data_IF_776088796100
#
_entry.id   IF_776088796100
#
_cell.length_a   1.000
_cell.length_b   1.000
_cell.length_c   1.000
_cell.angle_alpha   90.00
_cell.angle_beta   90.00
_cell.angle_gamma   90.00
#
_symmetry.space_group_name_H-M   'P 1'
#
loop_
_entity.id
_entity.type
_entity.pdbx_description
1 polymer ?
#
# COMPACT_ATOMS: atom_id res chain seq x y z
N UNK A 1 83.27 2.57 24.16
CA UNK A 1 81.97 1.96 24.20
C UNK A 1 80.62 2.67 23.65
N UNK A 2 79.94 2.40 22.89
CA UNK A 2 78.71 3.15 22.83
C UNK A 2 77.72 3.11 23.51
N UNK A 3 76.71 3.77 23.73
CA UNK A 3 75.48 3.41 24.31
C UNK A 3 74.73 2.98 23.13
N UNK A 4 73.65 1.93 23.79
CA UNK A 4 72.48 1.11 22.64
C UNK A 4 71.19 2.19 23.04
N UNK A 5 70.94 2.84 21.94
CA UNK A 5 69.31 3.77 22.17
C UNK A 5 68.38 3.15 22.02
N UNK A 6 67.87 3.42 22.88
CA UNK A 6 66.26 3.03 23.58
C UNK A 6 65.51 3.12 21.85
N UNK A 7 65.27 2.21 21.43
CA UNK A 7 63.66 2.20 20.04
C UNK A 7 62.84 2.04 21.08
N UNK A 8 61.86 3.52 21.15
CA UNK A 8 60.80 3.53 21.51
C UNK A 8 59.47 2.90 20.11
N UNK A 9 58.78 2.12 20.27
CA UNK A 9 57.98 1.42 19.78
C UNK A 9 56.52 1.85 19.81
N UNK A 10 56.21 2.54 19.54
CA UNK A 10 54.71 3.52 20.03
C UNK A 10 54.00 2.38 19.15
N UNK A 11 53.04 1.73 20.05
CA UNK A 11 52.00 0.92 19.73
C UNK A 11 50.92 1.92 19.62
N UNK A 12 50.70 2.63 18.10
CA UNK A 12 49.89 3.22 17.43
C UNK A 12 48.36 2.27 17.44
N UNK A 13 47.67 2.36 18.54
CA UNK A 13 46.24 1.43 18.52
C UNK A 13 45.27 2.63 17.59
N UNK A 14 45.42 1.76 16.48
CA UNK A 14 44.67 2.75 15.12
C UNK A 14 43.16 1.67 15.53
N UNK A 15 42.26 1.89 16.30
CA UNK A 15 41.28 1.73 15.96
C UNK A 15 40.40 1.78 14.99
N UNK A 16 40.29 0.48 13.95
CA UNK A 16 39.01 0.72 13.08
C UNK A 16 37.89 0.22 13.62
N UNK A 17 37.31 1.58 13.71
CA UNK A 17 35.88 1.69 13.53
C UNK A 17 35.23 1.02 12.22
N UNK A 18 34.90 -0.17 12.04
CA UNK A 18 33.96 -0.62 10.82
C UNK A 18 32.84 -0.19 11.08
N UNK A 19 32.18 1.18 10.65
CA UNK A 19 31.13 1.55 10.48
C UNK A 19 30.79 0.41 9.62
N UNK A 20 29.59 -0.68 10.25
CA UNK A 20 28.64 -1.63 8.65
C UNK A 20 27.63 -0.29 9.31
N UNK A 21 27.37 0.51 7.79
CA UNK A 21 26.09 0.97 7.23
C UNK A 21 25.68 -0.24 7.01
N UNK A 22 24.31 -0.38 7.70
CA UNK A 22 23.62 -1.50 7.01
C UNK A 22 22.71 -0.72 6.22
N UNK A 23 23.33 -1.00 4.67
CA UNK A 23 22.37 -0.19 3.95
C UNK A 23 21.19 -1.33 3.57
N UNK A 24 20.07 -0.79 4.39
CA UNK A 24 19.21 -1.45 4.17
C UNK A 24 18.60 -1.70 3.04
N UNK A 25 18.85 -2.81 2.08
CA UNK A 25 18.25 -3.25 1.01
C UNK A 25 16.69 -3.43 1.06
N UNK A 26 15.92 -2.23 0.73
CA UNK A 26 14.86 -2.70 0.69
C UNK A 26 14.48 -3.75 -0.24
N UNK A 27 14.03 -4.93 -0.04
CA UNK A 27 13.98 -6.26 -0.97
C UNK A 27 12.34 -6.30 -0.72
N UNK A 28 11.73 -5.14 -2.21
CA UNK A 28 10.57 -5.41 -2.47
C UNK A 28 10.05 -6.36 -2.69
N UNK A 29 8.69 -6.79 -2.27
CA UNK A 29 8.10 -7.78 -2.62
C UNK A 29 7.52 -8.47 -3.75
N UNK A 30 7.78 -9.17 -4.70
CA UNK A 30 6.61 -9.63 -5.83
C UNK A 30 5.03 -9.07 -5.46
N UNK A 31 4.68 -8.36 -6.70
CA UNK A 31 3.48 -8.17 -6.64
C UNK A 31 2.38 -9.33 -6.00
N UNK A 32 1.29 -8.81 -5.00
CA UNK A 32 1.01 -9.86 -4.49
C UNK A 32 -0.71 -9.13 -4.25
N UNK A 33 -1.59 -9.08 -5.21
CA UNK A 33 -3.13 -8.47 -4.69
C UNK A 33 -4.00 -8.28 -5.88
N UNK A 34 -5.45 -8.66 -5.39
CA UNK A 34 -5.92 -8.52 -6.38
C UNK A 34 -7.15 -7.36 -6.70
N UNK A 35 -7.79 -7.28 -8.00
CA UNK A 35 -8.88 -6.11 -7.70
C UNK A 35 -10.09 -6.70 -8.51
N UNK A 36 -11.18 -6.08 -7.68
CA UNK A 36 -12.56 -6.85 -8.24
C UNK A 36 -12.94 -5.74 -9.07
N UNK A 37 -13.64 -5.87 -10.22
CA UNK A 37 -14.42 -5.08 -11.04
C UNK A 37 -15.72 -5.84 -11.04
N UNK A 38 -16.82 -5.15 -10.38
CA UNK A 38 -17.73 -4.96 -10.50
C UNK A 38 -18.60 -4.75 -12.05
N UNK A 39 -19.34 -5.62 -12.57
CA UNK A 39 -19.98 -5.67 -13.86
C UNK A 39 -21.31 -5.51 -13.97
N UNK A 40 -21.86 -4.32 -14.37
CA UNK A 40 -23.46 -4.70 -14.46
C UNK A 40 -24.27 -4.30 -15.58
N UNK A 41 -25.49 -4.70 -15.97
CA UNK A 41 -26.08 -4.76 -16.89
C UNK A 41 -27.61 -5.14 -17.25
N UNK A 42 -28.44 -5.14 -17.34
CA UNK A 42 -29.90 -5.95 -18.16
C UNK A 42 -30.05 -5.95 -16.76
N UNK A 43 -30.18 -5.78 -15.65
CA UNK A 43 -30.34 -6.42 -14.13
C UNK A 43 -29.42 -7.06 -13.72
N UNK A 44 -28.49 -7.79 -14.13
CA UNK A 44 -27.67 -8.31 -13.81
C UNK A 44 -26.15 -8.03 -13.52
N UNK A 45 -25.51 -8.07 -12.35
CA UNK A 45 -24.38 -7.72 -11.84
C UNK A 45 -23.69 -8.87 -11.64
N UNK A 46 -22.25 -8.85 -11.36
CA UNK A 46 -20.95 -10.25 -10.73
C UNK A 46 -19.83 -9.34 -10.90
N UNK A 47 -18.79 -10.31 -10.40
CA UNK A 47 -17.91 -9.72 -10.23
C UNK A 47 -16.54 -10.39 -11.10
N UNK A 48 -16.31 -9.58 -12.03
CA UNK A 48 -14.78 -9.89 -12.45
C UNK A 48 -13.06 -9.61 -11.43
N UNK A 49 -12.56 -10.50 -11.53
CA UNK A 49 -11.51 -10.69 -10.72
C UNK A 49 -10.46 -11.22 -11.38
N UNK A 50 -9.30 -9.74 -10.97
CA UNK A 50 -7.75 -9.84 -12.05
C UNK A 50 -6.85 -9.66 -10.49
N UNK A 51 -5.38 -9.82 -11.00
CA UNK A 51 -4.69 -9.64 -10.10
C UNK A 51 -2.77 -9.88 -10.01
N UNK A 52 -2.20 -10.27 -9.33
CA UNK A 52 -1.42 -10.79 -9.25
C UNK A 52 -1.09 -11.71 -7.96
N UNK A 53 -0.24 -12.62 -8.19
CA UNK A 53 0.49 -13.39 -6.88
C UNK A 53 1.25 -14.34 -7.20
N UNK A 54 2.24 -14.13 -5.86
CA UNK A 54 3.71 -15.12 -6.06
C UNK A 54 3.36 -16.96 -5.90
N UNK A 55 2.19 -17.04 -5.70
CA UNK A 55 1.85 -18.03 -5.77
C UNK A 55 1.08 -18.71 -6.95
N UNK A 56 0.68 -17.49 -7.88
CA UNK A 56 0.16 -18.09 -9.41
C UNK A 56 1.05 -18.28 -10.35
N UNK A 57 0.17 -18.39 -11.45
CA UNK A 57 1.36 -18.78 -12.52
C UNK A 57 0.20 -17.88 -13.54
N UNK A 58 0.83 -17.35 -15.03
CA UNK A 58 0.44 -17.21 -16.25
C UNK A 58 -0.60 -18.04 -16.66
N UNK A 59 -1.24 -18.71 -16.23
CA UNK A 59 -1.75 -20.19 -16.38
C UNK A 59 -3.52 -20.16 -15.36
N UNK A 60 -4.08 -21.55 -15.85
CA UNK A 60 -4.77 -22.07 -14.49
C UNK A 60 -4.76 -22.61 -13.16
N UNK A 61 -4.67 -21.24 -12.28
CA UNK A 61 -4.19 -22.15 -10.59
C UNK A 61 -5.69 -22.65 -9.72
N UNK A 62 -5.66 -23.50 -9.66
CA UNK A 62 -6.78 -24.03 -8.63
C UNK A 62 -7.12 -23.50 -7.50
N UNK A 63 -8.23 -23.07 -7.42
CA UNK A 63 -8.74 -22.14 -6.41
C UNK A 63 -8.48 -20.79 -6.22
N UNK A 64 -7.73 -20.41 -7.44
CA UNK A 64 -7.57 -18.97 -7.27
C UNK A 64 -7.96 -18.20 -8.90
N UNK A 65 -8.22 -18.95 -9.94
CA UNK A 65 -8.59 -18.68 -10.81
C UNK A 65 -9.93 -19.49 -11.19
N UNK A 66 -10.95 -18.75 -12.16
CA UNK A 66 -12.02 -19.63 -12.60
C UNK A 66 -12.29 -18.51 -13.84
N UNK A 67 -12.58 -19.86 -15.02
CA UNK A 67 -13.36 -20.18 -16.20
C UNK A 67 -14.75 -19.46 -16.12
N UNK A 68 -14.78 -18.75 -17.29
CA UNK A 68 -16.31 -17.65 -17.30
C UNK A 68 -16.22 -19.24 -18.56
N UNK A 69 -18.09 -19.59 -18.53
CA UNK A 69 -18.68 -20.29 -19.61
C UNK A 69 -18.36 -19.41 -21.08
N UNK A 70 -18.62 -20.36 -22.06
CA UNK A 70 -19.18 -19.67 -23.63
C UNK A 70 -19.70 -18.56 -22.92
N UNK A 71 -19.79 -17.61 -24.50
CA UNK A 71 -20.04 -16.15 -24.68
C UNK A 71 -22.30 -16.19 -24.49
N UNK A 72 -22.55 -15.48 -23.30
CA UNK A 72 -24.49 -16.06 -23.65
C UNK A 72 -24.71 -15.76 -24.98
N UNK A 73 -25.93 -15.82 -25.21
CA UNK A 73 -26.35 -15.32 -26.94
C UNK A 73 -26.92 -13.72 -26.72
N UNK A 74 -26.28 -13.51 -28.42
CA UNK A 74 -26.58 -12.28 -28.70
C UNK A 74 -27.97 -11.17 -28.05
N UNK A 75 -27.78 -10.18 -27.42
CA UNK A 75 -28.67 -9.13 -26.83
C UNK A 75 -29.24 -9.84 -24.81
N UNK A 76 -28.32 -10.76 -24.61
CA UNK A 76 -28.36 -11.05 -23.23
C UNK A 76 -26.93 -10.50 -22.57
N UNK A 77 -26.99 -9.86 -21.40
CA UNK A 77 -25.68 -9.42 -21.01
C UNK A 77 -24.50 -10.42 -20.47
N UNK A 78 -23.30 -10.00 -21.04
CA UNK A 78 -22.66 -10.92 -20.72
C UNK A 78 -20.82 -10.14 -20.27
N UNK A 79 -20.06 -10.67 -19.85
CA UNK A 79 -18.71 -9.88 -19.61
C UNK A 79 -17.89 -10.49 -18.99
N UNK A 80 -16.47 -11.11 -19.62
CA UNK A 80 -15.37 -12.05 -19.05
C UNK A 80 -13.95 -11.37 -19.00
N UNK A 81 -13.10 -11.84 -18.40
CA UNK A 81 -12.10 -11.26 -19.06
C UNK A 81 -11.33 -12.30 -19.76
N UNK A 82 -10.33 -12.18 -20.85
CA UNK A 82 -9.71 -12.31 -22.05
C UNK A 82 -8.29 -12.64 -21.87
N UNK A 83 -7.57 -13.92 -21.42
CA UNK A 83 -6.41 -13.80 -20.96
C UNK A 83 -5.61 -15.12 -21.66
N UNK A 84 -4.44 -15.25 -22.25
CA UNK A 84 -4.02 -16.34 -23.21
C UNK A 84 -5.08 -17.04 -23.88
N UNK A 85 -6.15 -16.29 -24.74
CA UNK A 85 -7.35 -16.67 -25.16
C UNK A 85 -8.13 -17.28 -24.74
N UNK A 86 -7.88 -17.63 -23.44
CA UNK A 86 -9.23 -18.13 -22.30
C UNK A 86 -10.08 -17.38 -21.78
N UNK A 87 -11.42 -17.66 -21.28
CA UNK A 87 -12.02 -16.81 -20.66
C UNK A 87 -12.27 -17.26 -19.17
N UNK A 88 -12.35 -16.12 -18.90
CA UNK A 88 -12.02 -16.10 -16.79
C UNK A 88 -13.07 -15.01 -16.43
N UNK A 89 -13.34 -15.42 -14.69
CA UNK A 89 -14.35 -14.72 -14.01
C UNK A 89 -13.06 -13.81 -13.21
N UNK A 90 -12.08 -15.17 -13.18
CA UNK A 90 -11.21 -14.53 -11.84
C UNK A 90 -9.53 -15.30 -12.90
N UNK A 91 -9.05 -14.18 -12.91
CA UNK A 91 -7.72 -14.66 -13.33
C UNK A 91 -6.74 -14.04 -13.04
N UNK A 92 -5.71 -14.38 -11.75
CA UNK A 92 -4.67 -13.71 -11.18
C UNK A 92 -3.33 -14.47 -11.66
N UNK A 93 -2.12 -13.53 -12.42
CA UNK A 93 -1.25 -13.99 -13.09
C UNK A 93 -0.39 -13.79 -11.93
N UNK A 94 1.20 -14.40 -12.14
CA UNK A 94 2.36 -14.61 -11.47
C UNK A 94 2.80 -12.88 -11.36
N UNK A 95 3.12 -13.13 -10.00
CA UNK A 95 3.42 -11.75 -9.28
C UNK A 95 5.18 -12.01 -9.23
N UNK A 96 5.94 -11.07 -9.88
CA UNK A 96 7.36 -11.22 -9.85
C UNK A 96 8.17 -10.28 -9.93
N UNK A 97 8.95 -9.88 -8.83
CA UNK A 97 9.98 -8.35 -8.91
C UNK A 97 10.71 -8.49 -10.17
N UNK A 98 10.99 -9.35 -10.96
CA UNK A 98 11.68 -9.07 -12.52
C UNK A 98 10.34 -9.05 -13.80
N UNK A 99 9.60 -8.65 -13.35
CA UNK A 99 7.96 -8.70 -13.96
C UNK A 99 6.96 -7.68 -13.66
N UNK A 100 7.56 -6.57 -13.82
CA UNK A 100 6.97 -5.51 -13.29
C UNK A 100 6.52 -4.42 -14.26
N UNK A 101 6.80 -5.14 -16.21
CA UNK A 101 6.03 -4.79 -16.77
C UNK A 101 4.55 -4.71 -17.56
N UNK A 102 3.82 -3.90 -18.04
CA UNK A 102 2.52 -3.40 -18.29
C UNK A 102 2.03 -5.18 -18.90
N UNK A 103 0.70 -5.63 -18.05
CA UNK A 103 -0.08 -6.76 -18.46
C UNK A 103 -1.19 -6.11 -19.19
N UNK A 104 -1.82 -7.08 -20.37
CA UNK A 104 -3.21 -6.59 -20.72
C UNK A 104 -4.19 -7.57 -20.48
N UNK A 105 -5.05 -7.42 -19.63
CA UNK A 105 -6.64 -8.35 -19.90
C UNK A 105 -7.22 -7.83 -21.06
N UNK A 106 -7.71 -8.32 -21.73
CA UNK A 106 -9.20 -8.02 -22.49
C UNK A 106 -10.08 -8.01 -21.41
N UNK A 107 -11.34 -7.48 -21.20
CA UNK A 107 -12.94 -7.50 -20.94
C UNK A 107 -13.83 -7.32 -22.12
N UNK A 108 -14.46 -8.77 -22.27
CA UNK A 108 -15.02 -8.83 -23.77
C UNK A 108 -16.24 -8.53 -22.77
N UNK A 109 -17.50 -7.80 -23.99
CA UNK A 109 -18.01 -6.99 -23.60
C UNK A 109 -19.38 -8.01 -24.55
N UNK A 110 -20.68 -8.02 -23.78
CA UNK A 110 -21.86 -8.15 -24.44
C UNK A 110 -23.55 -7.87 -24.05
N UNK A 111 -23.48 -6.39 -24.49
CA UNK A 111 -24.42 -5.93 -24.25
C UNK A 111 -25.48 -6.57 -23.69
N UNK A 112 -26.40 -5.55 -23.37
CA UNK A 112 -27.86 -6.12 -22.66
C UNK A 112 -28.85 -5.41 -24.00
N UNK A 113 -29.85 -5.57 -24.20
CA UNK A 113 -31.35 -4.16 -24.77
C UNK A 113 -31.02 -3.22 -24.92
N UNK A 114 -30.57 -3.00 -23.65
CA UNK A 114 -30.83 -1.39 -23.16
C UNK A 114 -29.50 -0.80 -23.86
N UNK A 115 -28.31 -1.08 -24.43
CA UNK A 115 -27.26 -0.95 -25.02
C UNK A 115 -26.24 -0.60 -24.10
N UNK A 116 -26.22 -0.64 -22.51
CA UNK A 116 -25.33 -0.06 -21.55
C UNK A 116 -25.11 -1.30 -20.41
N UNK A 117 -23.56 -0.98 -20.09
CA UNK A 117 -23.08 -1.55 -19.23
C UNK A 117 -21.96 -0.94 -18.62
N UNK A 118 -22.05 -0.96 -16.86
CA UNK A 118 -21.17 0.22 -16.03
C UNK A 118 -20.10 -0.85 -15.41
N UNK A 119 -19.32 -0.52 -15.55
CA UNK A 119 -17.96 -0.94 -14.47
C UNK A 119 -17.89 -0.19 -13.41
N UNK A 120 -17.55 -0.78 -11.88
CA UNK A 120 -17.51 -0.41 -10.44
C UNK A 120 -15.66 -1.00 -9.93
N UNK A 121 -15.40 -0.04 -9.21
CA UNK A 121 -14.47 -0.45 -8.85
C UNK A 121 -14.03 0.07 -7.01
N UNK A 122 -12.70 -0.30 -6.25
CA UNK A 122 -12.65 0.28 -5.64
C UNK A 122 -11.44 0.85 -5.64
N UNK A 123 -11.37 2.25 -5.90
CA UNK A 123 -10.04 2.69 -6.19
C UNK A 123 -9.14 3.36 -5.03
N UNK A 124 -9.93 2.89 -3.36
CA UNK A 124 -8.56 4.04 -2.80
C UNK A 124 -7.50 3.46 -1.82
N UNK A 125 -6.93 2.31 -2.44
CA UNK A 125 -5.67 1.93 -2.44
C UNK A 125 -5.04 1.05 -3.61
N UNK A 126 -5.94 1.68 -4.73
CA UNK A 126 -5.18 0.77 -6.15
C UNK A 126 -3.58 1.37 -6.61
N UNK A 127 -3.56 3.01 -6.22
CA UNK A 127 -2.50 3.60 -6.76
C UNK A 127 -1.35 3.01 -5.87
N UNK A 128 -1.37 3.08 -4.50
CA UNK A 128 0.26 2.14 -4.33
C UNK A 128 0.49 0.81 -5.07
N UNK A 129 -0.44 0.34 -5.79
CA UNK A 129 -0.05 -1.23 -6.24
C UNK A 129 0.36 -1.60 -7.57
N UNK A 130 0.28 0.06 -8.11
CA UNK A 130 0.69 0.06 -9.99
C UNK A 130 0.06 1.33 -10.78
N UNK A 131 -0.36 1.25 -11.82
CA UNK A 131 -0.81 1.75 -12.71
C UNK A 131 -2.00 1.06 -13.23
N UNK A 132 -3.29 1.72 -13.49
CA UNK A 132 -4.51 0.59 -13.81
C UNK A 132 -5.00 1.60 -14.62
N UNK A 133 -5.39 1.43 -16.11
CA UNK A 133 -6.11 2.25 -17.10
C UNK A 133 -6.75 1.12 -17.94
N UNK A 134 -7.83 1.59 -18.45
CA UNK A 134 -8.98 1.13 -19.07
C UNK A 134 -8.89 1.82 -19.93
N UNK A 135 -8.70 1.09 -21.33
CA UNK A 135 -8.45 1.57 -22.57
C UNK A 135 -9.47 0.76 -23.44
N UNK A 136 -10.13 1.56 -24.80
CA UNK A 136 -10.55 1.03 -25.82
C UNK A 136 -9.41 0.23 -26.40
N UNK A 137 -9.90 -0.58 -27.65
CA UNK A 137 -9.07 -1.34 -28.41
C UNK A 137 -8.39 -0.57 -29.95
N UNK A 138 -8.69 0.93 -29.82
CA UNK A 138 -8.06 1.83 -30.89
C UNK A 138 -7.71 3.03 -29.72
N UNK A 139 -6.90 2.61 -28.96
CA UNK A 139 -5.86 3.61 -28.33
C UNK A 139 -6.64 4.29 -27.51
N UNK A 140 -7.47 4.55 -27.23
CA UNK A 140 -8.25 5.30 -25.94
C UNK A 140 -9.28 6.43 -26.29
N UNK A 141 -9.53 6.49 -27.95
CA UNK A 141 -10.23 7.49 -28.02
C UNK A 141 -11.81 7.16 -27.92
N UNK A 142 -12.14 6.57 -27.38
CA UNK A 142 -13.61 5.77 -26.90
C UNK A 142 -13.97 5.99 -25.32
N UNK A 143 -13.04 5.15 -24.62
CA UNK A 143 -12.76 4.68 -23.45
C UNK A 143 -10.82 5.28 -23.15
N UNK A 144 -10.66 5.96 -22.31
CA UNK A 144 -8.99 6.07 -21.88
C UNK A 144 -9.49 6.66 -20.11
N UNK A 145 -9.41 5.63 -19.23
CA UNK A 145 -10.41 5.84 -17.87
C UNK A 145 -8.56 5.23 -17.09
N UNK A 146 -8.46 6.43 -16.26
CA UNK A 146 -7.15 5.82 -15.19
C UNK A 146 -7.99 5.33 -14.11
N UNK A 147 -8.27 4.48 -13.56
CA UNK A 147 -9.27 3.74 -12.62
C UNK A 147 -8.27 3.93 -11.17
N UNK A 148 -7.44 4.64 -11.07
CA UNK A 148 -6.86 5.21 -9.43
C UNK A 148 -7.65 6.63 -9.06
N UNK A 149 -8.03 7.46 -10.74
CA UNK A 149 -8.59 8.60 -10.29
C UNK A 149 -10.12 8.56 -10.16
N UNK A 150 -11.23 7.50 -11.20
CA UNK A 150 -12.03 7.43 -10.91
C UNK A 150 -12.60 5.93 -10.11
N UNK A 151 -13.89 5.68 -9.73
CA UNK A 151 -14.14 4.60 -9.26
C UNK A 151 -15.29 3.95 -10.40
N UNK A 152 -15.72 4.05 -11.52
CA UNK A 152 -16.75 3.68 -11.96
C UNK A 152 -16.43 4.17 -14.05
N UNK A 153 -16.89 3.31 -14.70
CA UNK A 153 -16.84 3.66 -16.24
C UNK A 153 -18.71 3.11 -16.68
N UNK A 154 -19.12 4.23 -17.11
CA UNK A 154 -20.90 3.64 -17.70
C UNK A 154 -20.18 3.61 -19.69
N UNK A 155 -20.36 2.58 -20.10
CA UNK A 155 -19.75 1.82 -21.48
C UNK A 155 -21.46 1.71 -22.10
N UNK A 156 -21.58 2.97 -23.10
CA UNK A 156 -23.15 3.13 -23.48
C UNK A 156 -22.95 3.24 -25.00
N UNK A 157 -21.69 2.39 -25.82
CA UNK A 157 -21.62 2.03 -26.98
C UNK A 157 -21.32 0.37 -27.68
N UNK A 158 -22.27 0.00 -27.93
CA UNK A 158 -22.40 -1.59 -28.34
C UNK A 158 -21.60 -1.79 -28.92
N UNK A 159 -21.04 -1.57 -29.69
CA UNK A 159 -19.86 -1.40 -30.90
C UNK A 159 -18.65 -1.82 -30.22
N UNK A 160 -18.51 -1.52 -29.06
CA UNK A 160 -17.31 -1.57 -28.04
C UNK A 160 -17.30 -3.01 -27.36
N UNK A 161 -17.06 -4.39 -28.19
CA UNK A 161 -17.56 -5.31 -27.50
C UNK A 161 -15.71 -5.83 -27.19
N UNK A 162 -15.10 -5.14 -26.86
CA UNK A 162 -13.75 -5.39 -25.73
C UNK A 162 -13.15 -4.08 -25.02
N UNK A 163 -13.06 -3.88 -23.94
CA UNK A 163 -11.92 -3.17 -23.68
C UNK A 163 -10.53 -3.68 -22.92
N UNK A 164 -9.53 -2.97 -23.04
CA UNK A 164 -8.12 -3.44 -22.22
C UNK A 164 -8.20 -2.68 -21.07
N UNK A 165 -7.74 -3.73 -19.99
CA UNK A 165 -7.44 -3.27 -18.84
C UNK A 165 -5.91 -3.90 -18.90
N UNK A 166 -5.01 -2.51 -18.73
CA UNK A 166 -4.25 -2.86 -19.02
C UNK A 166 -2.89 -2.28 -17.29
N UNK A 167 -2.47 -2.97 -16.24
CA UNK A 167 -1.98 -3.05 -15.13
C UNK A 167 -0.44 -3.03 -15.30
N UNK A 168 0.12 -2.18 -14.80
CA UNK A 168 1.70 -2.12 -14.36
C UNK A 168 2.03 -2.84 -13.06
N UNK A 169 1.92 -4.00 -12.60
CA UNK A 169 1.97 -3.57 -10.94
C UNK A 169 3.70 -3.05 -10.22
N UNK A 170 3.42 -2.82 -9.37
CA UNK A 170 4.76 -1.84 -8.66
C UNK A 170 4.90 -3.20 -7.55
N UNK A 171 5.97 -3.01 -6.64
CA UNK A 171 6.38 -4.08 -5.87
C UNK A 171 4.93 -4.02 -4.80
N UNK A 172 5.01 -4.63 -4.51
CA UNK A 172 3.80 -4.83 -3.28
C UNK A 172 4.25 -4.45 -1.65
N UNK A 173 3.63 -2.91 -1.28
CA UNK A 173 3.55 -2.51 -0.30
C UNK A 173 3.06 -2.36 1.33
N UNK A 174 2.25 -3.18 1.34
CA UNK A 174 1.23 -3.32 2.61
C UNK A 174 2.43 -4.07 3.80
N UNK A 175 3.24 -4.60 3.05
CA UNK A 175 4.14 -5.54 4.18
C UNK A 175 5.04 -4.47 5.13
N UNK A 176 5.78 -3.29 4.34
CA UNK A 176 6.65 -2.70 4.76
C UNK A 176 6.05 -0.97 5.16
N UNK A 177 6.61 0.21 5.93
CA UNK A 177 6.42 1.23 5.81
C UNK A 177 6.29 2.10 4.37
N UNK A 178 6.28 3.19 3.88
CA UNK A 178 6.41 3.79 2.88
C UNK A 178 8.43 4.64 3.41
N UNK A 179 8.67 5.48 2.28
CA UNK A 179 9.72 5.39 2.41
C UNK A 179 9.66 6.74 3.59
N UNK A 180 10.81 6.76 4.39
CA UNK A 180 10.94 7.93 5.82
C UNK A 180 9.68 7.46 6.93
N UNK A 181 8.99 6.62 6.79
CA UNK A 181 8.22 5.89 7.84
C UNK A 181 9.07 4.28 8.56
N UNK A 182 10.15 4.70 8.28
CA UNK A 182 11.05 3.41 8.75
C UNK A 182 11.33 3.52 10.52
N UNK A 183 11.49 2.39 11.28
CA UNK A 183 11.56 2.71 12.48
C UNK A 183 12.76 1.41 13.34
N UNK A 184 13.05 1.69 14.38
CA UNK A 184 13.60 0.43 14.94
C UNK A 184 12.86 -0.05 16.44
N UNK A 185 11.99 -1.70 15.91
CA UNK A 185 11.43 -1.91 17.18
C UNK A 185 12.28 -2.22 18.18
N UNK A 186 11.86 -2.26 19.23
CA UNK A 186 12.86 -2.45 20.95
C UNK A 186 11.31 -2.66 21.82
N UNK A 187 11.00 -3.50 22.47
CA UNK A 187 10.85 -3.70 23.61
C UNK A 187 10.17 -2.50 25.01
N UNK A 188 11.06 -1.08 24.75
CA UNK A 188 10.52 0.33 25.73
C UNK A 188 9.83 0.69 23.97
N UNK A 189 8.72 0.85 24.86
CA UNK A 189 7.74 1.13 23.81
C UNK A 189 6.05 1.63 24.42
N UNK A 190 4.98 2.60 23.81
CA UNK A 190 4.48 2.67 24.25
C UNK A 190 2.99 2.93 23.10
N UNK A 191 2.00 2.44 23.03
CA UNK A 191 1.06 1.90 22.21
C UNK A 191 -0.14 3.35 22.02
N UNK A 192 -0.49 3.97 20.86
CA UNK A 192 -1.09 5.13 20.51
C UNK A 192 -2.06 4.42 19.77
N UNK A 193 -3.59 4.82 20.06
CA UNK A 193 -4.40 4.01 19.66
C UNK A 193 -5.79 4.95 19.22
N UNK A 194 -6.48 5.12 18.26
CA UNK A 194 -7.16 5.99 17.48
C UNK A 194 -8.26 5.18 16.38
N UNK A 195 -9.00 6.18 15.57
CA UNK A 195 -9.33 6.59 14.44
C UNK A 195 -8.97 7.37 13.45
N UNK A 196 -8.99 6.94 12.42
CA UNK A 196 -7.96 8.38 11.57
C UNK A 196 -9.01 8.68 10.51
N UNK A 197 -8.91 10.03 10.45
CA UNK A 197 -9.54 10.67 9.17
C UNK A 197 -8.51 11.51 8.29
N UNK A 198 -9.32 12.11 6.86
CA UNK A 198 -8.45 12.73 6.20
C UNK A 198 -9.83 13.71 5.64
N UNK A 199 -9.69 15.18 5.97
CA UNK A 199 -10.88 16.29 6.00
C UNK A 199 -12.63 16.24 6.33
N UNK A 200 -12.29 14.98 7.70
CA UNK A 200 -13.36 14.36 8.31
C UNK A 200 -13.94 13.28 7.96
N UNK A 201 -13.32 12.25 6.76
CA UNK A 201 -13.98 11.27 6.20
C UNK A 201 -12.94 10.29 6.64
N UNK A 202 -13.17 9.07 6.63
CA UNK A 202 -12.54 7.73 7.22
C UNK A 202 -11.34 7.63 6.56
N UNK A 203 -10.13 7.42 6.88
CA UNK A 203 -9.16 7.27 5.80
C UNK A 203 -8.82 5.79 5.78
N UNK A 204 -8.02 5.36 4.53
CA UNK A 204 -8.02 3.91 4.07
C UNK A 204 -6.79 3.07 4.35
N UNK A 205 -7.24 1.89 4.20
CA UNK A 205 -6.60 0.84 5.03
C UNK A 205 -5.07 0.42 4.15
N UNK A 206 -4.73 1.24 3.19
CA UNK A 206 -3.35 1.50 2.72
C UNK A 206 -2.63 2.89 3.27
N UNK A 207 -3.34 3.64 3.85
CA UNK A 207 -2.95 4.81 4.19
C UNK A 207 -1.70 4.11 5.74
N UNK A 208 -0.95 4.98 5.81
CA UNK A 208 0.01 4.96 7.30
C UNK A 208 0.28 5.77 8.03
N UNK A 209 -0.29 5.46 9.14
CA UNK A 209 0.19 6.54 10.37
C UNK A 209 1.39 6.12 10.84
N UNK A 210 2.29 7.41 11.28
CA UNK A 210 3.66 7.30 12.11
C UNK A 210 3.67 8.26 12.97
N UNK A 211 4.63 8.29 13.99
CA UNK A 211 4.91 8.44 15.21
C UNK A 211 6.59 9.22 14.87
N UNK A 212 6.80 10.36 14.81
CA UNK A 212 7.87 11.06 14.68
C UNK A 212 8.05 11.50 15.93
N UNK A 213 9.41 11.75 16.51
CA UNK A 213 10.08 12.56 17.35
C UNK A 213 10.13 13.62 17.48
N UNK A 214 10.65 14.72 18.54
CA UNK A 214 11.32 16.23 18.62
C UNK A 214 12.54 16.34 17.31
N UNK A 215 12.94 15.33 16.87
CA UNK A 215 14.42 14.92 16.10
C UNK A 215 14.10 14.90 14.95
N UNK A 216 12.90 14.73 14.47
CA UNK A 216 12.46 13.94 13.07
C UNK A 216 12.42 12.59 12.48
N UNK A 217 12.98 11.24 13.79
CA UNK A 217 12.66 10.65 13.23
C UNK A 217 11.57 9.82 13.62
N UNK A 218 11.17 8.20 12.67
CA UNK A 218 10.16 7.78 12.74
C UNK A 218 10.43 6.80 14.30
N UNK A 219 9.74 7.29 15.04
CA UNK A 219 9.80 6.07 16.43
C UNK A 219 8.58 5.21 16.09
N UNK A 220 8.31 4.76 15.16
CA UNK A 220 6.81 3.44 14.80
C UNK A 220 5.52 4.31 13.59
N UNK A 221 5.26 3.24 12.98
CA UNK A 221 4.26 3.47 11.81
C UNK A 221 3.55 1.98 11.49
N UNK A 222 1.95 2.20 11.04
CA UNK A 222 1.66 1.09 10.51
C UNK A 222 0.68 1.09 9.23
N UNK A 223 0.30 0.52 8.69
CA UNK A 223 -1.13 0.57 7.52
C UNK A 223 -2.35 0.72 8.45
N UNK A 224 -3.29 1.52 8.55
CA UNK A 224 -4.06 1.78 8.75
C UNK A 224 -5.15 0.29 8.79
N UNK A 225 -6.00 0.04 10.28
CA UNK A 225 -6.78 -1.16 10.01
C UNK A 225 -7.84 -0.31 9.86
N UNK A 226 -8.95 -1.52 9.02
CA UNK A 226 -10.10 -1.14 8.54
C UNK A 226 -11.42 -2.25 9.26
N UNK A 227 -11.74 -1.69 10.30
CA UNK A 227 -13.23 -2.11 11.39
C UNK A 227 -14.75 -1.27 11.02
N UNK A 228 -15.63 -1.77 10.55
CA UNK A 228 -16.95 -1.32 10.91
C UNK A 228 -16.56 0.18 9.68
N UNK A 229 -16.14 -0.06 8.86
CA UNK A 229 -16.27 1.20 8.07
C UNK A 229 -15.05 2.32 8.53
N UNK A 230 -14.44 2.62 9.86
CA UNK A 230 -13.30 3.25 10.50
C UNK A 230 -11.97 2.58 10.27
N UNK A 231 -11.22 3.85 10.14
CA UNK A 231 -10.06 3.63 9.92
C UNK A 231 -9.01 3.52 11.18
N UNK A 232 -8.59 2.31 11.76
CA UNK A 232 -7.81 2.02 13.37
C UNK A 232 -6.54 2.18 13.38
N UNK A 233 -6.50 2.86 14.14
CA UNK A 233 -4.70 2.82 14.33
C UNK A 233 -4.30 1.37 15.84
N UNK A 234 -3.04 1.07 16.18
CA UNK A 234 -2.67 0.67 16.98
C UNK A 234 -1.15 0.64 16.93
N UNK A 235 -0.32 2.12 16.77
CA UNK A 235 1.15 1.88 16.47
C UNK A 235 1.80 1.90 18.00
N UNK A 236 2.31 1.03 18.29
CA UNK A 236 4.02 1.04 18.83
C UNK A 236 4.02 2.23 18.39
N UNK A 237 4.87 2.86 19.53
CA UNK A 237 5.44 4.56 19.58
C UNK A 237 6.89 3.91 20.24
N UNK A 238 8.51 3.80 19.88
CA UNK A 238 9.16 2.70 20.30
C UNK A 238 9.97 3.85 21.01
N UNK A 239 11.24 4.01 22.05
CA UNK A 239 11.72 4.37 22.55
C UNK A 239 13.00 4.37 21.94
N UNK A 240 13.87 5.30 22.37
CA UNK A 240 15.23 5.11 21.66
C UNK A 240 16.16 4.22 22.16
N UNK A 241 17.13 3.44 21.63
CA UNK A 241 18.20 2.25 22.11
C UNK A 241 19.21 2.56 22.77
N UNK A 242 19.59 2.65 23.90
CA UNK A 242 20.41 2.36 24.50
C UNK A 242 21.88 1.75 24.15
N UNK A 243 21.93 1.00 23.17
CA UNK A 243 22.70 0.27 23.09
C UNK A 243 23.37 0.98 21.61
N UNK A 244 22.81 2.12 21.18
CA UNK A 244 23.09 2.72 19.72
C UNK A 244 22.99 4.35 20.23
N UNK A 245 24.03 4.65 21.63
CA UNK A 245 23.73 6.09 21.87
C UNK A 245 24.48 7.36 20.72
N UNK A 246 25.03 7.03 19.87
CA UNK A 246 25.38 8.03 18.51
C UNK A 246 24.12 7.96 17.43
N UNK A 247 23.12 6.67 18.05
CA UNK A 247 21.78 7.19 16.64
C UNK A 247 20.60 7.37 17.56
N UNK A 248 19.55 8.53 17.00
CA UNK A 248 18.20 8.35 17.50
C UNK A 248 17.64 7.50 16.58
N UNK A 249 17.06 6.23 17.28
CA UNK A 249 16.40 5.51 16.54
C UNK A 249 14.76 5.91 17.35
N UNK A 250 14.21 6.47 18.32
CA UNK A 250 12.63 6.50 18.30
C UNK A 250 12.93 8.16 20.08
N UNK A 251 12.03 7.36 21.06
CA UNK A 251 11.44 8.78 21.80
C UNK A 251 12.19 8.01 22.76
N UNK A 252 12.84 9.80 23.37
CA UNK A 252 13.27 9.87 24.52
C UNK A 252 12.53 10.07 26.24
N UNK A 253 12.94 9.90 26.90
CA UNK A 253 12.12 10.43 28.36
C UNK A 253 11.27 12.00 28.44
N UNK A 254 10.46 12.21 28.29
CA UNK A 254 9.72 14.05 28.17
C UNK A 254 10.45 14.27 27.05
N UNK A 255 10.53 13.66 25.60
CA UNK A 255 10.12 14.10 24.61
C UNK A 255 8.78 14.31 24.01
N UNK A 256 8.39 15.23 22.97
CA UNK A 256 7.11 15.10 22.56
C UNK A 256 7.13 14.52 20.92
N UNK A 257 6.00 13.79 20.33
CA UNK A 257 6.18 13.37 18.89
C UNK A 257 4.72 14.21 18.09
N UNK A 258 4.98 13.99 17.04
CA UNK A 258 3.82 14.72 15.96
C UNK A 258 3.36 13.31 15.08
N UNK A 259 2.07 12.74 14.56
CA UNK A 259 1.84 12.05 13.83
C UNK A 259 2.04 12.54 12.60
N UNK A 260 2.53 11.76 12.16
CA UNK A 260 1.90 12.21 10.32
C UNK A 260 1.76 10.84 9.33
N UNK A 261 0.19 10.55 8.68
CA UNK A 261 -0.41 10.43 7.77
C UNK A 261 -0.05 10.28 5.91
N UNK A 262 0.61 9.09 6.00
CA UNK A 262 0.78 9.08 4.42
C UNK A 262 -0.28 8.63 3.60
N UNK A 263 -1.16 9.21 2.79
CA UNK A 263 -2.55 8.79 2.58
C UNK A 263 -1.92 8.31 0.96
N UNK A 264 -2.36 6.78 0.99
CA UNK A 264 -1.81 6.17 -0.26
C UNK A 264 -2.16 6.16 -1.76
N UNK A 265 -3.75 6.98 -1.73
CA UNK A 265 -4.34 7.36 -2.73
C UNK A 265 -3.45 8.67 -3.57
N UNK A 266 -3.34 9.85 -2.85
CA UNK A 266 -2.91 10.97 -3.24
C UNK A 266 -1.33 11.11 -3.16
N UNK A 267 -0.56 10.14 -2.59
CA UNK A 267 0.92 9.83 -2.16
C UNK A 267 1.25 11.37 -1.55
N UNK A 268 0.51 12.15 -0.68
CA UNK A 268 0.79 13.58 0.10
C UNK A 268 1.35 12.64 2.04
N UNK A 269 1.58 13.33 2.42
CA UNK A 269 2.09 13.09 3.42
C UNK A 269 1.43 14.60 4.27
N UNK A 270 0.54 13.92 5.02
CA UNK A 270 -0.22 15.33 6.30
C UNK A 270 0.19 15.15 7.32
N UNK A 271 0.81 16.19 7.94
CA UNK A 271 1.30 16.18 9.30
C UNK A 271 -0.07 16.75 10.22
N UNK A 272 -0.22 16.39 11.77
CA UNK A 272 -1.08 16.39 12.67
C UNK A 272 -0.92 17.92 13.36
N UNK A 273 -1.24 18.57 13.39
CA UNK A 273 -1.40 20.28 13.95
C UNK A 273 -0.92 20.02 15.36
N UNK A 274 -1.10 19.04 16.31
CA UNK A 274 -0.64 19.32 17.39
C UNK A 274 0.19 18.10 17.59
N UNK A 275 1.41 18.43 18.91
CA UNK A 275 2.46 17.43 18.94
C UNK A 275 1.61 17.00 20.36
N UNK A 276 2.41 15.65 20.74
CA UNK A 276 1.74 14.76 22.02
C UNK A 276 2.48 14.54 23.23
N UNK A 277 3.25 14.92 24.06
CA UNK A 277 3.96 15.08 25.23
C UNK A 277 3.87 14.02 26.44
N UNK A 278 3.07 12.42 25.69
CA UNK A 278 2.11 11.50 26.30
C UNK A 278 3.40 10.49 26.68
N UNK A 279 4.46 10.21 25.79
CA UNK A 279 4.92 9.19 25.10
C UNK A 279 5.63 8.89 26.83
N UNK A 280 5.34 7.30 26.91
CA UNK A 280 5.89 6.81 28.01
C UNK A 280 6.00 5.10 27.52
N UNK A 281 7.26 4.62 28.43
CA UNK A 281 7.24 3.16 28.20
C UNK A 281 6.19 2.19 28.89
N UNK A 282 5.09 1.44 28.19
CA UNK A 282 4.29 0.55 28.43
C UNK A 282 4.71 -0.69 28.11
N UNK A 283 5.47 -1.15 28.05
CA UNK A 283 6.13 -2.29 26.97
C UNK A 283 4.57 -3.05 25.99
N UNK A 284 4.57 -1.69 25.22
CA UNK A 284 4.04 -2.08 24.36
C UNK A 284 1.87 -1.93 24.73
N UNK A 285 1.55 -0.99 25.75
CA UNK A 285 0.73 -1.42 26.50
C UNK A 285 0.20 0.00 25.58
N UNK A 286 -1.29 0.32 25.79
CA UNK A 286 -1.54 1.27 25.36
C UNK A 286 -0.89 2.85 26.15
N UNK A 287 -0.67 3.85 25.87
CA UNK A 287 -0.02 5.06 26.26
C UNK A 287 -0.85 5.44 27.27
N UNK A 288 -1.03 6.26 28.23
CA UNK A 288 -2.20 7.48 29.21
C UNK A 288 -1.59 8.45 28.84
N UNK A 289 -2.89 9.39 28.70
CA UNK A 289 -3.10 10.61 28.61
C UNK A 289 -2.56 10.93 26.85
N UNK A 290 -2.99 10.36 25.73
CA UNK A 290 -2.96 9.99 24.24
C UNK A 290 -3.55 8.62 23.91
N UNK A 291 -4.35 8.86 22.66
CA UNK A 291 -4.75 8.09 21.87
C UNK A 291 -6.21 7.44 22.49
N UNK A 292 -6.54 6.15 22.74
CA UNK A 292 -7.86 5.88 23.05
C UNK A 292 -8.76 5.91 22.01
N UNK A 293 -9.60 4.43 22.33
CA UNK A 293 -10.44 3.86 21.69
C UNK A 293 -11.85 4.36 21.10
N UNK A 294 -11.80 5.93 21.72
CA UNK A 294 -13.00 6.61 21.42
C UNK A 294 -12.65 7.87 21.23
N UNK A 295 -10.94 8.24 20.22
CA UNK A 295 -10.48 9.21 19.77
C UNK A 295 -10.52 8.85 18.29
N UNK A 296 -10.74 9.92 17.58
CA UNK A 296 -10.62 10.96 15.99
C UNK A 296 -9.70 11.33 15.97
N UNK A 297 -8.60 11.23 15.17
CA UNK A 297 -7.74 12.26 14.60
C UNK A 297 -8.16 12.79 13.26
N UNK A 298 -7.94 13.49 12.82
CA UNK A 298 -8.46 14.25 11.39
C UNK A 298 -7.20 15.21 10.84
N UNK A 299 -6.69 14.86 10.30
CA UNK A 299 -5.87 15.18 9.38
C UNK A 299 -6.24 16.04 7.86
N UNK A 300 -5.88 17.12 7.50
CA UNK A 300 -6.10 17.87 6.76
C UNK A 300 -5.09 18.72 6.41
N UNK A 301 -5.04 19.45 4.92
CA UNK A 301 -4.37 20.62 4.48
C UNK A 301 -4.93 21.89 4.78
N UNK A 302 -5.82 22.15 5.38
CA UNK A 302 -6.00 23.24 6.08
C UNK A 302 -5.51 23.77 7.30
N UNK A 303 -4.04 24.30 7.69
CA UNK A 303 -3.99 24.71 8.64
C UNK A 303 -4.51 25.96 9.29
#
# INVERSE_FOLDING_TARGET
MKKPAFISIIKCNIRFTIIFSLLSIILGQSPDFNLTINVNGGGYDYDLIIGFSSDASDKYDPGIDKYAPPPSPPGTFDAALGWNNDRWYSQIVQGDTSDLLEHVWNIQLQYPKNGSINLHWDNGCMAPLGTFILQDAFGGELVNVDMTAVDNVTLDNPELRTIQLKVTPKLYFPKHPPAGFEFTPIPVSGTFIGTITINGQSAKGCDWLAAFDENGNCAGSRALIINDGLAWTNIPIYGDDSTTPDIDEGMNPGEKFVLKLWDASSDLIFEYPESFDCWSNQRGAPMPGCGGVGKSYNFSDEK
#
